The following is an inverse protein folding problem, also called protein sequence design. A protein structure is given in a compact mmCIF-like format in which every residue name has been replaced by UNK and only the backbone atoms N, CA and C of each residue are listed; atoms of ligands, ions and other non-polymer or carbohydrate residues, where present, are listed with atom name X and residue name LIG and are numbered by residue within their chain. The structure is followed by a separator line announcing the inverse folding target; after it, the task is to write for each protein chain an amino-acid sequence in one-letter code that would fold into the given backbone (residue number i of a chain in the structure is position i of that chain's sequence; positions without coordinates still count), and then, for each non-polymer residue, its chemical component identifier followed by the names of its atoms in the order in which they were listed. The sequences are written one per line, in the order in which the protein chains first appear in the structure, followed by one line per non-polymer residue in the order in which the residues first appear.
data_IF_585113012070
#
_entry.id   IF_585113012070
#
_cell.length_a   1.000
_cell.length_b   1.000
_cell.length_c   1.000
_cell.angle_alpha   90.00
_cell.angle_beta   90.00
_cell.angle_gamma   90.00
#
_symmetry.space_group_name_H-M   'P 1'
#
loop_
_entity.id
_entity.type
_entity.pdbx_description
1 polymer ?
#
# COMPACT_ATOMS: atom_id res chain seq x y z
N UNK A 1 11.95 1.93 19.50
CA UNK A 1 10.69 1.50 18.93
C UNK A 1 11.11 -0.10 18.18
N UNK A 2 9.97 -0.57 18.64
CA UNK A 2 10.17 -1.92 18.49
C UNK A 2 9.01 -2.40 17.36
N UNK A 3 9.29 -3.12 15.90
CA UNK A 3 8.01 -3.20 15.32
C UNK A 3 7.16 -4.19 15.59
N UNK A 4 6.15 -4.21 15.32
CA UNK A 4 4.77 -4.85 15.75
C UNK A 4 4.68 -5.65 14.34
N UNK A 5 5.20 -7.03 14.66
CA UNK A 5 5.15 -7.76 13.94
C UNK A 5 3.91 -8.36 13.29
N UNK A 6 3.00 -8.43 14.54
CA UNK A 6 1.56 -8.60 14.23
C UNK A 6 0.71 -8.02 13.29
N UNK A 7 1.05 -6.83 13.43
CA UNK A 7 0.58 -5.73 12.72
C UNK A 7 0.61 -5.45 11.18
N UNK A 8 2.37 -5.30 11.09
CA UNK A 8 2.74 -5.80 9.81
C UNK A 8 1.90 -7.50 9.21
N UNK A 9 2.15 -8.45 9.72
CA UNK A 9 1.24 -9.43 9.08
C UNK A 9 -0.02 -9.52 8.66
N UNK A 10 -0.61 -8.49 9.35
CA UNK A 10 -2.28 -8.18 9.47
C UNK A 10 -2.02 -7.40 7.78
N UNK A 11 -1.47 -6.35 7.83
CA UNK A 11 -1.55 -5.38 7.19
C UNK A 11 -1.35 -6.09 5.25
N UNK A 12 -0.11 -7.17 5.82
CA UNK A 12 -0.17 -8.00 4.29
C UNK A 12 -0.95 -9.04 4.11
N UNK A 13 -1.47 -9.41 5.00
CA UNK A 13 -3.14 -10.17 4.94
C UNK A 13 -4.17 -9.94 4.13
N UNK A 14 -4.36 -8.78 4.51
CA UNK A 14 -5.64 -7.88 4.71
C UNK A 14 -4.64 -7.02 2.98
N UNK A 15 -4.12 -6.96 2.46
CA UNK A 15 -3.68 -6.03 1.15
C UNK A 15 -3.97 -7.79 0.45
N UNK A 16 -3.08 -8.27 0.42
CA UNK A 16 -3.20 -9.71 0.01
C UNK A 16 -5.10 -10.05 -0.60
N UNK A 17 -5.83 -10.02 0.55
CA UNK A 17 -7.32 -10.32 0.88
C UNK A 17 -7.90 -9.33 -0.43
N UNK A 18 -7.41 -8.12 -0.56
CA UNK A 18 -8.17 -6.76 -1.45
C UNK A 18 -7.47 -7.11 -2.98
N UNK A 19 -6.36 -7.93 -3.09
CA UNK A 19 -5.94 -7.65 -4.56
C UNK A 19 -6.76 -9.30 -5.24
N UNK A 20 -7.26 -9.96 -4.28
CA UNK A 20 -8.03 -11.07 -4.64
C UNK A 20 -6.90 -12.56 -4.64
N UNK A 21 -5.82 -12.29 -4.15
CA UNK A 21 -4.84 -13.38 -4.00
C UNK A 21 -4.91 -14.55 -2.82
N UNK A 22 -4.65 -15.99 -2.84
CA UNK A 22 -4.67 -17.00 -1.97
C UNK A 22 -3.39 -16.86 -1.65
N UNK A 23 -3.08 -16.96 -0.49
CA UNK A 23 -2.29 -17.50 0.52
C UNK A 23 -0.95 -17.98 -0.35
N UNK A 24 -1.73 -19.03 -0.83
CA UNK A 24 -0.48 -20.11 -1.56
C UNK A 24 0.25 -19.34 -2.87
N UNK A 25 -0.67 -18.90 -3.53
CA UNK A 25 -0.41 -17.54 -4.53
C UNK A 25 0.78 -16.51 -4.27
N UNK A 26 0.20 -15.77 -3.32
CA UNK A 26 0.92 -14.78 -2.85
C UNK A 26 2.74 -15.34 -2.38
N UNK A 27 2.28 -16.88 -2.18
CA UNK A 27 3.73 -17.36 -1.44
C UNK A 27 4.92 -17.62 -2.50
N UNK A 28 4.25 -18.91 -4.09
CA UNK A 28 4.73 -18.39 -4.80
C UNK A 28 5.39 -17.53 -5.68
N UNK A 29 4.76 -16.26 -5.37
CA UNK A 29 5.29 -15.13 -6.13
C UNK A 29 6.47 -14.32 -5.59
N UNK A 30 6.74 -14.53 -4.15
CA UNK A 30 7.44 -13.89 -3.35
C UNK A 30 8.55 -15.81 -3.66
N UNK A 31 8.30 -16.68 -4.38
CA UNK A 31 9.49 -17.53 -4.02
C UNK A 31 9.63 -18.06 -2.51
N UNK A 32 8.71 -18.07 -1.58
CA UNK A 32 8.58 -18.31 -0.23
C UNK A 32 7.66 -19.89 0.05
N UNK A 33 8.08 -20.42 1.04
CA UNK A 33 6.76 -21.22 1.29
C UNK A 33 5.75 -20.84 1.87
N UNK A 34 4.60 -21.60 1.56
CA UNK A 34 2.87 -20.92 2.29
C UNK A 34 3.28 -20.80 3.33
N UNK A 35 3.75 -22.19 4.64
CA UNK A 35 3.86 -22.34 5.82
C UNK A 35 4.68 -20.73 6.18
N UNK A 36 5.81 -20.58 5.54
CA UNK A 36 6.49 -19.42 5.93
C UNK A 36 6.00 -18.36 5.66
N UNK A 37 5.00 -17.71 5.08
CA UNK A 37 4.16 -16.88 4.46
C UNK A 37 2.95 -16.82 5.59
N UNK A 38 2.66 -18.16 5.82
CA UNK A 38 1.30 -17.86 7.03
C UNK A 38 2.03 -17.61 8.28
N UNK A 39 2.96 -17.87 8.96
CA UNK A 39 3.73 -17.07 10.09
C UNK A 39 3.88 -15.82 10.13
N UNK A 40 4.34 -15.28 8.74
CA UNK A 40 4.77 -13.88 8.58
C UNK A 40 3.53 -13.22 8.92
N UNK A 41 2.41 -13.81 8.33
CA UNK A 41 1.43 -13.05 8.35
C UNK A 41 0.40 -13.16 9.51
N UNK A 42 0.46 -14.21 10.68
CA UNK A 42 0.33 -13.87 12.14
C UNK A 42 1.20 -13.56 12.63
N UNK A 43 2.28 -12.81 12.18
CA UNK A 43 3.32 -12.20 13.33
C UNK A 43 4.21 -13.02 14.01
N UNK A 44 4.17 -13.83 13.51
CA UNK A 44 4.86 -15.55 14.55
C UNK A 44 6.39 -15.18 13.81
N UNK A 45 6.89 -14.98 12.51
CA UNK A 45 7.74 -15.51 11.61
C UNK A 45 8.55 -13.44 11.42
N UNK A 46 9.69 -13.00 11.74
CA UNK A 46 10.25 -11.95 11.39
C UNK A 46 10.85 -12.02 9.58
N UNK A 47 9.79 -11.59 8.86
CA UNK A 47 10.67 -11.22 7.37
C UNK A 47 11.98 -10.73 7.07
N UNK A 48 12.67 -11.11 5.98
CA UNK A 48 14.20 -10.70 6.06
C UNK A 48 13.74 -9.62 5.05
N UNK A 49 14.60 -8.30 5.34
CA UNK A 49 14.35 -7.12 4.66
C UNK A 49 14.12 -7.76 2.95
N UNK A 50 14.66 -8.14 2.33
CA UNK A 50 14.57 -8.86 0.83
C UNK A 50 13.37 -9.15 0.46
N UNK A 51 12.55 -9.73 1.49
CA UNK A 51 10.93 -10.54 1.78
C UNK A 51 10.16 -9.06 1.40
N UNK A 52 10.54 -8.45 2.70
CA UNK A 52 9.49 -7.16 2.78
C UNK A 52 9.60 -6.11 1.46
N UNK A 53 10.76 -5.91 0.79
CA UNK A 53 10.77 -5.11 -0.14
C UNK A 53 10.08 -6.41 -1.19
N UNK A 54 9.89 -7.15 -1.32
CA UNK A 54 9.13 -8.47 -2.36
C UNK A 54 7.95 -8.44 -2.30
N UNK A 55 7.52 -8.32 -0.77
CA UNK A 55 5.66 -8.26 -0.06
C UNK A 55 5.43 -7.07 -1.15
N UNK A 56 6.31 -6.01 -0.78
CA UNK A 56 5.98 -4.43 -1.22
C UNK A 56 5.64 -4.59 -2.83
N UNK A 57 6.32 -4.73 -3.41
CA UNK A 57 6.56 -4.88 -5.20
C UNK A 57 5.43 -6.10 -5.33
N UNK A 58 4.92 -6.26 -5.09
CA UNK A 58 3.84 -7.88 -5.37
C UNK A 58 2.20 -7.28 -5.27
N UNK A 59 2.06 -6.67 -3.76
CA UNK A 59 1.28 -6.20 -3.20
C UNK A 59 0.84 -4.93 -3.35
N UNK A 60 1.65 -4.13 -4.28
CA UNK A 60 2.26 -2.28 -4.53
C UNK A 60 1.50 -1.79 -3.25
N UNK A 61 2.13 -2.21 -2.19
CA UNK A 61 2.35 -0.96 -1.28
C UNK A 61 3.83 -0.53 -1.08
N UNK A 62 4.01 0.64 -0.12
CA UNK A 62 4.85 1.25 0.63
C UNK A 62 5.55 0.50 1.43
N UNK A 63 7.19 0.52 1.92
CA UNK A 63 7.79 -0.13 3.04
C UNK A 63 6.60 0.45 4.63
N UNK A 64 6.70 2.26 3.92
CA UNK A 64 5.82 2.88 5.24
C UNK A 64 4.91 2.34 5.79
N UNK A 65 3.55 1.72 4.67
CA UNK A 65 2.72 1.26 4.82
C UNK A 65 2.50 -0.20 5.67
N UNK A 66 3.90 -0.36 5.17
CA UNK A 66 3.68 -1.92 5.57
C UNK A 66 3.97 -2.15 6.95
N UNK A 67 5.85 -1.21 7.14
CA UNK A 67 5.94 -1.13 8.80
C UNK A 67 5.05 -0.52 9.34
N UNK A 68 5.23 1.10 9.03
CA UNK A 68 4.44 1.47 10.27
C UNK A 68 2.86 1.76 10.07
N UNK A 69 1.85 1.28 9.35
CA UNK A 69 0.42 1.47 9.21
C UNK A 69 0.33 2.74 8.65
N UNK A 70 -1.00 2.67 9.37
CA UNK A 70 -1.56 4.33 8.68
C UNK A 70 -1.17 5.57 9.80
N UNK A 71 0.24 5.29 9.81
CA UNK A 71 0.68 6.67 11.40
C UNK A 71 0.87 7.98 10.80
N UNK A 72 0.66 8.47 10.04
CA UNK A 72 0.21 9.68 9.09
C UNK A 72 -1.21 9.79 8.56
N UNK A 73 -1.41 10.88 8.54
CA UNK A 73 -2.61 11.65 8.51
C UNK A 73 -2.93 11.55 7.16
N UNK A 74 -2.31 11.31 5.89
CA UNK A 74 -2.42 11.94 4.92
C UNK A 74 -2.55 10.35 4.30
N UNK A 75 -3.76 9.25 4.97
CA UNK A 75 -3.32 8.12 4.27
C UNK A 75 -4.39 8.14 3.17
N UNK A 76 -4.81 7.78 2.00
CA UNK A 76 -4.94 7.43 0.56
C UNK A 76 -5.74 6.49 0.86
N UNK A 77 -6.75 6.23 0.75
CA UNK A 77 -7.83 4.81 1.25
C UNK A 77 -6.73 4.12 -0.09
N UNK A 78 -6.67 2.90 -0.37
CA UNK A 78 -5.88 1.77 -0.99
C UNK A 78 -6.68 1.61 -2.65
N UNK A 79 -8.01 1.92 -2.27
CA UNK A 79 -8.74 1.83 -3.71
C UNK A 79 -8.63 2.89 -4.71
N UNK A 80 -8.31 4.14 -3.93
CA UNK A 80 -8.33 5.48 -4.50
C UNK A 80 -6.63 5.26 -4.93
N UNK A 81 -5.86 5.19 -4.78
CA UNK A 81 -4.10 4.85 -4.64
C UNK A 81 -4.25 3.93 -5.78
N UNK A 82 -4.69 2.73 -5.96
CA UNK A 82 -5.01 1.79 -7.45
C UNK A 82 -5.67 1.96 -8.61
N UNK A 83 -6.88 2.91 -8.44
CA UNK A 83 -7.47 3.30 -9.40
C UNK A 83 -6.95 5.09 -9.69
N UNK A 84 -5.73 5.56 -9.18
CA UNK A 84 -4.83 6.13 -9.98
C UNK A 84 -4.21 5.64 -10.70
N UNK A 85 -3.13 4.62 -10.20
CA UNK A 85 -2.13 3.85 -11.02
C UNK A 85 -3.11 3.60 -12.04
N UNK A 86 -4.08 3.17 -12.74
CA UNK A 86 -4.71 2.79 -13.93
C UNK A 86 -5.27 4.34 -14.87
N UNK A 87 -5.11 4.85 -14.43
CA UNK A 87 -5.40 6.63 -15.29
C UNK A 87 -4.41 6.56 -16.19
N UNK A 88 -4.69 7.13 -16.82
CA UNK A 88 -3.95 7.80 -18.38
C UNK A 88 -3.50 9.25 -17.93
N UNK A 89 -2.24 9.70 -18.34
CA UNK A 89 -1.94 11.15 -18.46
C UNK A 89 -3.06 12.08 -18.37
N UNK A 90 -3.70 11.88 -19.32
CA UNK A 90 -5.04 13.25 -19.63
C UNK A 90 -5.66 12.75 -18.38
N UNK A 91 -6.10 11.37 -18.01
CA UNK A 91 -7.11 11.62 -16.55
C UNK A 91 -6.15 12.15 -15.71
N UNK A 92 -5.17 12.01 -15.18
CA UNK A 92 -4.62 12.83 -14.37
C UNK A 92 -4.63 14.28 -13.95
N UNK A 93 -4.53 14.26 -15.49
CA UNK A 93 -4.41 16.02 -15.14
C UNK A 93 -6.12 15.99 -15.34
N UNK A 94 -7.17 15.79 -15.75
CA UNK A 94 -8.31 16.25 -15.91
C UNK A 94 -8.97 15.56 -13.79
N UNK A 95 -8.43 14.63 -13.17
CA UNK A 95 -8.23 14.77 -11.80
C UNK A 95 -7.79 15.55 -11.09
N UNK A 96 -6.61 16.33 -11.14
CA UNK A 96 -6.15 17.31 -10.59
C UNK A 96 -7.29 19.16 -10.77
N UNK A 97 -7.66 18.95 -12.17
CA UNK A 97 -8.33 20.25 -12.13
C UNK A 97 -9.79 20.20 -11.12
N UNK A 98 -10.11 18.75 -11.01
CA UNK A 98 -11.44 18.54 -10.05
C UNK A 98 -10.71 18.51 -9.07
N UNK A 99 -9.60 18.32 -8.50
CA UNK A 99 -8.95 18.41 -7.12
C UNK A 99 -9.00 19.81 -6.79
N UNK A 100 -8.25 20.52 -7.36
CA UNK A 100 -8.01 21.90 -7.17
C UNK A 100 -9.32 22.95 -7.15
N UNK A 101 -10.50 22.81 -7.60
CA UNK A 101 -11.82 22.86 -7.63
C UNK A 101 -12.53 22.53 -6.17
N UNK A 102 -12.23 21.12 -5.85
CA UNK A 102 -12.75 21.01 -4.57
C UNK A 102 -12.19 21.49 -3.45
N UNK A 103 -10.79 21.64 -3.64
CA UNK A 103 -9.97 22.20 -2.22
C UNK A 103 -10.29 23.96 -2.33
N UNK A 104 -10.33 24.08 -3.44
CA UNK A 104 -10.86 26.08 -3.27
C UNK A 104 -12.27 25.76 -2.73
N UNK A 105 -12.86 24.78 -3.23
CA UNK A 105 -14.44 25.51 -2.35
C UNK A 105 -14.50 25.25 -1.27
N UNK A 106 -13.35 24.34 -0.47
CA UNK A 106 -13.09 24.23 1.02
C UNK A 106 -12.56 25.48 1.78
N UNK A 107 -12.06 26.57 0.83
CA UNK A 107 -11.65 27.72 1.36
C UNK A 107 -10.42 27.93 1.49
N UNK A 108 -9.48 26.29 0.79
CA UNK A 108 -8.06 25.99 0.62
C UNK A 108 -7.42 26.61 -0.53
N UNK A 109 -6.03 26.29 -0.75
CA UNK A 109 -5.18 26.76 -1.83
C UNK A 109 -4.55 25.29 -2.62
N UNK A 110 -4.47 24.90 -3.91
CA UNK A 110 -3.89 23.97 -4.16
C UNK A 110 -2.83 24.59 -4.77
N UNK A 111 -1.58 23.45 -4.42
CA UNK A 111 -0.36 23.94 -4.79
C UNK A 111 0.26 22.82 -5.34
N UNK A 112 0.37 23.34 -7.29
CA UNK A 112 0.84 22.38 -7.77
C UNK A 112 2.32 22.21 -7.81
N UNK A 113 2.86 22.70 -7.35
CA UNK A 113 4.60 22.46 -7.07
C UNK A 113 4.92 21.37 -6.36
N UNK A 114 4.23 20.75 -5.74
CA UNK A 114 4.10 19.49 -4.64
C UNK A 114 4.00 18.13 -5.88
N UNK A 115 3.98 18.49 -7.34
CA UNK A 115 3.68 17.65 -7.84
C UNK A 115 4.48 17.52 -9.47
N UNK A 116 5.61 18.44 -9.37
CA UNK A 116 6.31 18.38 -10.44
C UNK A 116 7.38 16.94 -10.44
#
# INVERSE_FOLDING_TARGET
MELNYTGIGRRIAQRRLQMGLKQNILAERLDISNNYLSSIERGKEKPSLEVIVNICNVLQVTPDYLLMGNMYSNNIPQNIADGLRLCSKEDLSLLSVIMQHMIERQGRKWNNDNFA
#
